data_IF_706530979571
#
_entry.id   IF_706530979571
#
_cell.length_a   1.000
_cell.length_b   1.000
_cell.length_c   1.000
_cell.angle_alpha   90.00
_cell.angle_beta   90.00
_cell.angle_gamma   90.00
#
_symmetry.space_group_name_H-M   'P 1'
#
loop_
_entity.id
_entity.type
_entity.pdbx_description
1 polymer ?
#
# COMPACT_ATOMS: atom_id res chain seq x y z
N UNK A 1 13.77 -10.02 18.64
CA UNK A 1 15.20 -10.60 18.63
C UNK A 1 16.11 -9.54 19.05
N UNK A 2 16.30 -10.02 20.32
CA UNK A 2 17.32 -9.13 21.25
C UNK A 2 18.38 -9.21 21.02
N UNK A 3 19.37 -8.44 20.35
CA UNK A 3 20.89 -9.05 20.12
C UNK A 3 21.82 -8.30 21.58
N UNK A 4 21.28 -7.52 22.52
CA UNK A 4 21.92 -7.77 23.96
C UNK A 4 23.34 -9.19 24.25
N UNK A 5 22.16 -10.32 24.29
CA UNK A 5 22.80 -11.47 24.40
C UNK A 5 24.32 -11.50 23.78
N UNK A 6 24.18 -11.66 22.58
CA UNK A 6 25.11 -11.87 21.15
C UNK A 6 26.30 -10.57 21.45
N UNK A 7 25.98 -9.57 21.99
CA UNK A 7 26.85 -8.52 22.25
C UNK A 7 27.85 -8.74 23.43
N UNK A 8 27.13 -9.03 24.45
CA UNK A 8 27.57 -9.21 25.71
C UNK A 8 28.48 -10.81 25.87
N UNK A 9 28.21 -11.98 24.94
CA UNK A 9 28.78 -12.94 24.53
C UNK A 9 30.16 -12.54 24.35
N UNK A 10 30.43 -11.63 22.90
CA UNK A 10 31.34 -11.34 22.53
C UNK A 10 32.41 -10.53 22.97
N UNK A 11 31.56 -9.58 24.02
CA UNK A 11 32.59 -9.45 25.14
C UNK A 11 33.02 -9.67 26.20
N UNK A 12 32.57 -10.52 26.89
CA UNK A 12 33.19 -12.45 27.73
C UNK A 12 34.17 -12.68 27.55
N UNK A 13 34.27 -13.13 26.33
CA UNK A 13 35.28 -13.86 25.10
C UNK A 13 36.14 -13.17 24.93
N UNK A 14 36.02 -11.69 24.39
CA UNK A 14 37.31 -10.70 24.51
C UNK A 14 37.94 -10.90 25.76
N UNK A 15 37.30 -10.54 26.71
CA UNK A 15 38.01 -10.42 28.01
C UNK A 15 38.66 -11.50 28.37
N UNK A 16 37.91 -13.21 28.32
CA UNK A 16 38.51 -14.29 28.31
C UNK A 16 39.56 -14.10 27.70
N UNK A 17 39.65 -14.25 26.61
CA UNK A 17 40.52 -14.17 25.30
C UNK A 17 42.28 -13.68 25.75
N UNK A 18 42.06 -12.29 26.30
CA UNK A 18 42.87 -11.24 27.22
C UNK A 18 43.09 -11.71 28.38
N UNK A 19 42.71 -12.46 29.50
CA UNK A 19 43.01 -13.25 30.31
C UNK A 19 44.64 -14.00 30.47
N UNK A 20 44.55 -14.62 29.67
CA UNK A 20 46.01 -15.38 29.06
C UNK A 20 47.09 -14.36 28.90
N UNK A 21 47.18 -13.03 28.22
CA UNK A 21 48.22 -12.05 28.39
C UNK A 21 48.66 -11.74 29.29
N UNK A 22 49.17 -10.80 29.05
CA UNK A 22 49.81 -9.76 29.82
C UNK A 22 49.04 -8.27 30.70
N UNK A 23 49.12 -7.75 31.63
CA UNK A 23 48.44 -6.71 32.21
C UNK A 23 48.01 -5.56 30.74
N UNK A 24 48.75 -5.50 30.22
CA UNK A 24 48.68 -4.32 29.28
C UNK A 24 47.60 -4.50 28.05
N UNK A 25 47.59 -6.24 27.42
CA UNK A 25 46.70 -6.99 26.94
C UNK A 25 45.17 -7.02 27.54
N UNK A 26 45.19 -7.39 28.97
CA UNK A 26 43.82 -7.17 29.49
C UNK A 26 43.28 -5.74 29.79
N UNK A 27 44.36 -4.88 29.68
CA UNK A 27 43.84 -3.55 29.63
C UNK A 27 43.44 -2.75 28.61
N UNK A 28 43.61 -2.92 27.62
CA UNK A 28 43.33 -3.13 26.20
C UNK A 28 42.14 -4.19 25.88
N UNK A 29 41.55 -5.18 26.04
CA UNK A 29 40.55 -5.67 26.33
C UNK A 29 39.39 -5.44 27.03
N UNK A 30 39.58 -4.57 27.83
CA UNK A 30 38.73 -3.84 28.96
C UNK A 30 37.86 -2.39 28.00
N UNK A 31 38.94 -2.26 27.56
CA UNK A 31 38.72 -0.65 26.83
C UNK A 31 37.78 -0.88 25.46
N UNK A 32 38.15 -2.06 25.03
CA UNK A 32 37.83 -2.15 23.16
C UNK A 32 36.06 -3.21 23.72
N UNK A 33 36.02 -4.01 24.90
CA UNK A 33 34.80 -4.61 25.08
C UNK A 33 33.80 -3.30 25.63
N UNK A 34 34.01 -2.33 26.03
CA UNK A 34 33.53 -1.24 26.16
C UNK A 34 32.64 -0.23 25.33
N UNK A 35 33.76 -0.10 24.26
CA UNK A 35 33.71 0.55 22.98
C UNK A 35 33.05 -0.34 21.44
N UNK A 36 32.72 -1.51 21.89
CA UNK A 36 32.74 -2.54 20.40
C UNK A 36 30.77 -2.55 20.20
N UNK A 37 30.33 -2.42 21.15
CA UNK A 37 29.23 -3.04 21.40
C UNK A 37 28.26 -2.17 20.11
N UNK A 38 28.70 -0.81 20.23
CA UNK A 38 27.28 0.03 18.88
C UNK A 38 28.52 -0.90 17.52
N UNK A 39 29.24 -0.83 17.52
CA UNK A 39 29.64 -1.23 15.80
C UNK A 39 29.33 -2.84 15.70
N UNK A 40 29.43 -3.96 16.79
CA UNK A 40 28.81 -5.26 16.75
C UNK A 40 27.25 -5.21 16.36
N UNK A 41 26.63 -4.25 16.84
CA UNK A 41 25.47 -4.49 16.88
C UNK A 41 24.63 -4.29 15.30
N UNK A 42 25.50 -3.11 14.56
CA UNK A 42 25.36 -2.76 13.72
C UNK A 42 26.26 -3.52 12.33
N UNK A 43 27.06 -4.53 12.64
CA UNK A 43 27.57 -5.37 11.74
C UNK A 43 26.77 -6.52 11.88
N UNK A 44 26.44 -7.05 13.07
CA UNK A 44 24.79 -7.98 12.63
C UNK A 44 24.22 -7.63 12.40
N UNK A 45 23.74 -6.20 12.62
CA UNK A 45 22.44 -6.03 11.87
C UNK A 45 22.08 -6.10 10.19
N UNK A 46 23.50 -5.55 9.72
CA UNK A 46 23.93 -5.23 7.80
C UNK A 46 23.71 -6.99 7.95
N UNK A 47 24.73 -8.27 8.64
CA UNK A 47 24.42 -8.80 7.83
C UNK A 47 23.16 -10.40 8.36
N UNK A 48 22.42 -9.52 8.60
CA UNK A 48 20.92 -10.05 8.53
C UNK A 48 19.96 -9.98 7.44
N UNK A 49 20.31 -8.16 7.49
CA UNK A 49 19.54 -7.68 6.37
C UNK A 49 20.16 -7.87 5.27
N UNK A 50 21.47 -8.59 5.16
CA UNK A 50 21.93 -8.95 3.57
C UNK A 50 21.22 -10.19 3.54
N UNK A 51 20.99 -11.25 4.90
CA UNK A 51 20.54 -12.73 4.79
C UNK A 51 18.84 -12.26 4.17
N UNK A 52 18.48 -11.88 4.97
CA UNK A 52 16.92 -11.08 4.40
C UNK A 52 16.75 -10.96 3.08
N UNK A 53 17.66 -10.10 2.03
CA UNK A 53 17.64 -9.95 1.11
C UNK A 53 17.55 -11.18 -0.08
N UNK A 54 18.61 -11.95 0.59
CA UNK A 54 18.86 -13.68 0.42
C UNK A 54 17.41 -14.46 0.02
N UNK A 55 17.30 -14.13 1.46
CA UNK A 55 16.24 -14.92 1.94
C UNK A 55 14.65 -14.81 0.86
N UNK A 56 14.80 -13.51 0.44
CA UNK A 56 13.72 -12.58 -0.48
C UNK A 56 13.62 -13.41 -1.48
N UNK A 57 15.07 -12.75 -2.32
CA UNK A 57 15.21 -13.47 -3.73
C UNK A 57 15.15 -14.64 -3.69
N UNK A 58 15.43 -15.69 -2.82
CA UNK A 58 15.10 -17.08 -2.80
C UNK A 58 13.67 -17.21 -2.86
N UNK A 59 12.55 -16.90 -2.77
CA UNK A 59 11.31 -16.82 -2.08
C UNK A 59 10.36 -15.98 -3.46
N UNK A 60 9.66 -16.63 -4.22
CA UNK A 60 8.77 -16.22 -5.15
C UNK A 60 7.77 -15.63 -4.69
N UNK A 61 7.04 -15.99 -3.67
CA UNK A 61 5.27 -15.53 -3.22
C UNK A 61 5.93 -14.86 -1.65
N UNK A 62 7.05 -14.30 -1.05
CA UNK A 62 7.48 -13.99 -0.32
C UNK A 62 8.53 -13.35 0.18
N UNK A 63 7.65 -11.91 1.03
CA UNK A 63 9.16 -11.07 1.10
C UNK A 63 9.60 -11.23 2.56
N UNK A 64 10.60 -11.24 3.02
CA UNK A 64 11.16 -10.99 4.47
C UNK A 64 11.86 -9.74 4.69
N UNK A 65 11.33 -9.08 5.36
CA UNK A 65 11.70 -7.47 5.61
C UNK A 65 12.33 -7.69 7.31
N UNK A 66 13.58 -7.07 7.99
CA UNK A 66 13.53 -6.85 8.97
C UNK A 66 13.90 -5.58 9.77
N UNK A 67 12.51 -5.19 10.77
CA UNK A 67 12.52 -3.65 11.70
C UNK A 67 13.21 -3.45 12.84
N UNK A 68 13.63 -2.35 12.93
CA UNK A 68 13.87 -2.48 14.21
C UNK A 68 13.05 -1.38 15.27
N UNK A 69 12.57 -2.46 16.45
CA UNK A 69 11.88 -1.70 17.56
C UNK A 69 12.98 -1.70 18.70
N UNK A 70 13.10 -0.49 18.47
CA UNK A 70 13.96 0.31 19.89
C UNK A 70 15.43 -1.07 19.32
N UNK A 71 15.47 -1.79 20.31
CA UNK A 71 16.72 -2.35 20.67
C UNK A 71 16.55 -4.01 19.90
N UNK A 72 15.40 -4.04 19.55
CA UNK A 72 14.65 -5.70 18.93
C UNK A 72 14.67 -5.49 17.93
N UNK A 73 15.54 -7.01 17.03
CA UNK A 73 14.69 -6.63 15.51
C UNK A 73 14.05 -7.74 15.17
N UNK A 74 13.09 -7.22 14.32
CA UNK A 74 11.38 -8.28 14.32
C UNK A 74 11.79 -8.58 12.92
N UNK A 75 11.22 -9.87 12.46
CA UNK A 75 11.17 -10.07 11.06
C UNK A 75 9.72 -10.00 10.83
N UNK A 76 9.65 -9.71 9.36
CA UNK A 76 8.34 -9.41 9.19
C UNK A 76 8.36 -10.22 7.60
N UNK A 77 7.54 -11.30 8.02
CA UNK A 77 6.95 -11.59 6.55
C UNK A 77 6.07 -11.11 5.71
N UNK A 78 5.91 -11.24 4.22
CA UNK A 78 4.68 -10.50 3.78
C UNK A 78 4.49 -11.76 3.06
N UNK A 79 3.34 -12.73 3.10
CA UNK A 79 2.92 -13.28 1.08
C UNK A 79 2.55 -12.34 0.74
N UNK A 80 2.84 -12.65 -0.92
CA UNK A 80 2.83 -11.90 -2.20
C UNK A 80 1.71 -13.17 -2.67
N UNK A 81 0.49 -13.28 -2.53
CA UNK A 81 -0.18 -14.10 -3.40
C UNK A 81 -0.03 -14.12 -4.85
N UNK A 82 0.55 -15.34 -5.67
CA UNK A 82 0.31 -14.72 -7.22
C UNK A 82 -0.91 -14.72 -7.19
N UNK A 83 -1.73 -13.27 -8.12
CA UNK A 83 -3.06 -12.84 -8.12
C UNK A 83 -3.56 -14.49 -9.29
N UNK A 84 -3.90 -15.46 -8.65
CA UNK A 84 -4.51 -16.76 -9.72
C UNK A 84 -5.25 -14.84 -10.47
N UNK A 85 -4.94 -15.86 -11.62
CA UNK A 85 -6.14 -15.36 -12.85
C UNK A 85 -7.69 -15.32 -12.15
N UNK A 86 -8.14 -14.55 -11.90
CA UNK A 86 -9.94 -14.39 -11.32
C UNK A 86 -10.71 -14.68 -11.98
N UNK A 87 -10.76 -15.91 -12.72
CA UNK A 87 -12.31 -16.23 -12.65
C UNK A 87 -12.99 -15.92 -12.86
N UNK A 88 -13.91 -15.00 -12.95
CA UNK A 88 -14.72 -13.91 -13.03
C UNK A 88 -16.21 -15.02 -12.08
N UNK A 89 -16.20 -15.56 -10.72
CA UNK A 89 -16.97 -16.07 -10.17
C UNK A 89 -17.18 -16.09 -8.80
N UNK A 90 -18.13 -15.96 -8.08
CA UNK A 90 -17.80 -16.19 -6.83
C UNK A 90 -16.87 -15.69 -5.45
N UNK A 91 -16.98 -14.40 -4.71
CA UNK A 91 -18.06 -14.37 -3.64
C UNK A 91 -17.40 -14.98 -2.04
N UNK A 92 -17.67 -14.59 -1.34
CA UNK A 92 -17.83 -13.91 -0.10
C UNK A 92 -16.85 -13.24 1.06
N UNK A 93 -17.16 -11.45 0.99
CA UNK A 93 -17.73 -10.99 2.45
C UNK A 93 -17.45 -11.43 3.60
N UNK A 94 -16.15 -11.08 4.41
CA UNK A 94 -16.04 -11.56 5.90
C UNK A 94 -14.90 -10.21 5.81
N UNK A 95 -15.10 -9.75 7.06
CA UNK A 95 -13.68 -9.29 7.87
C UNK A 95 -14.19 -7.45 8.01
N UNK A 96 -15.29 -7.14 8.41
CA UNK A 96 -15.48 -5.99 9.46
C UNK A 96 -14.54 -5.78 10.65
N UNK A 97 -13.40 -5.58 10.71
CA UNK A 97 -12.74 -5.14 12.03
C UNK A 97 -12.18 -3.85 11.81
N UNK A 98 -12.55 -2.53 12.22
CA UNK A 98 -11.95 -1.24 12.63
C UNK A 98 -11.38 -1.16 13.81
N UNK A 99 -10.18 -0.48 13.64
CA UNK A 99 -9.50 -0.31 15.10
C UNK A 99 -9.60 1.43 15.33
N UNK A 100 -10.34 1.82 16.41
CA UNK A 100 -10.05 3.33 16.51
C UNK A 100 -9.16 4.30 16.98
N UNK A 101 -9.70 5.66 16.51
CA UNK A 101 -9.30 7.22 17.07
C UNK A 101 -7.43 7.06 17.24
N UNK A 102 -7.74 8.72 17.08
CA UNK A 102 -8.40 10.25 17.13
C UNK A 102 -7.57 11.08 16.44
N UNK A 103 -8.78 11.59 15.41
CA UNK A 103 -8.67 13.31 15.84
C UNK A 103 -7.37 14.18 15.26
N UNK A 104 -7.69 15.44 13.92
CA UNK A 104 -7.17 16.44 13.58
C UNK A 104 -7.90 17.56 12.76
N UNK A 105 -8.56 17.99 12.95
CA UNK A 105 -9.56 18.78 11.97
C UNK A 105 -8.61 19.32 10.63
N UNK A 106 -9.32 19.73 9.80
CA UNK A 106 -9.80 20.67 8.84
C UNK A 106 -11.25 20.76 7.91
N UNK A 107 -11.71 21.67 7.79
CA UNK A 107 -12.76 21.43 6.65
C UNK A 107 -12.86 20.93 5.43
N UNK A 108 -13.69 20.30 4.75
CA UNK A 108 -13.72 19.36 3.39
C UNK A 108 -14.41 17.89 3.75
N UNK A 109 -15.91 18.12 2.95
CA UNK A 109 -16.65 17.56 2.26
C UNK A 109 -16.21 15.38 3.00
N UNK A 110 -17.16 15.46 4.18
CA UNK A 110 -16.36 14.32 4.09
C UNK A 110 -16.43 13.03 4.14
N UNK A 111 -15.87 11.92 3.73
CA UNK A 111 -15.86 10.91 3.02
C UNK A 111 -17.53 9.97 4.10
N UNK A 112 -18.06 10.79 4.75
CA UNK A 112 -19.03 10.14 5.59
C UNK A 112 -20.45 10.95 4.26
N UNK A 113 -20.12 11.99 3.86
CA UNK A 113 -21.16 12.66 2.97
C UNK A 113 -21.31 12.44 1.18
N UNK A 114 -20.06 11.86 1.32
CA UNK A 114 -20.18 10.81 -0.33
C UNK A 114 -20.38 9.78 -0.25
N UNK A 115 -20.71 8.76 1.15
CA UNK A 115 -21.25 7.46 1.67
C UNK A 115 -22.44 7.71 2.18
N UNK A 116 -23.35 9.10 2.10
CA UNK A 116 -24.47 8.65 2.68
C UNK A 116 -24.92 9.15 1.17
N UNK A 117 -24.14 9.95 0.52
CA UNK A 117 -24.93 10.09 -0.73
C UNK A 117 -25.31 8.90 -1.78
N UNK A 118 -23.84 8.03 -1.49
CA UNK A 118 -23.61 6.75 -2.35
C UNK A 118 -25.11 5.44 -1.84
N UNK A 119 -24.86 5.33 -0.05
CA UNK A 119 -26.13 4.65 1.16
C UNK A 119 -27.07 5.04 0.48
N UNK A 120 -27.73 6.21 -0.33
CA UNK A 120 -29.04 6.50 -0.32
C UNK A 120 -29.25 6.02 -1.94
N UNK A 121 -28.01 5.38 -2.61
CA UNK A 121 -28.13 4.79 -4.51
C UNK A 121 -28.57 3.13 -4.06
N UNK A 122 -27.78 2.76 -2.71
CA UNK A 122 -28.02 1.35 -2.73
C UNK A 122 -26.60 0.13 -2.46
N UNK A 123 -25.78 0.85 -3.03
CA UNK A 123 -24.34 0.37 -3.38
C UNK A 123 -23.22 0.44 -2.32
N UNK A 124 -23.10 -1.18 -2.03
CA UNK A 124 -22.01 -1.46 -1.29
C UNK A 124 -20.60 -0.91 -1.34
N UNK A 125 -19.81 -0.16 -1.16
CA UNK A 125 -18.77 0.18 -1.93
C UNK A 125 -17.46 -0.94 -1.94
N UNK A 126 -16.83 -1.12 -2.92
CA UNK A 126 -15.59 -2.25 -2.71
C UNK A 126 -14.72 -1.52 -2.88
N UNK A 127 -13.85 -1.30 -2.26
CA UNK A 127 -12.33 -0.69 -1.90
C UNK A 127 -11.58 -1.94 -3.54
N UNK A 128 -11.07 -1.11 -4.11
CA UNK A 128 -9.78 -1.55 -5.57
C UNK A 128 -8.93 -1.33 -5.52
N UNK A 129 -7.65 -1.85 -5.94
CA UNK A 129 -6.32 -1.40 -6.10
C UNK A 129 -6.16 -1.37 -7.90
N UNK A 130 -5.65 -0.23 -8.23
CA UNK A 130 -5.27 0.10 -9.62
C UNK A 130 -3.80 -0.15 -9.74
N UNK A 131 -3.40 -0.78 -10.86
CA UNK A 131 -1.99 -0.20 -11.36
C UNK A 131 -2.24 0.83 -12.30
N UNK A 132 -1.46 1.73 -12.70
CA UNK A 132 -1.52 2.76 -13.71
C UNK A 132 0.34 3.13 -14.17
N UNK A 133 -0.04 3.19 -15.33
CA UNK A 133 1.39 3.38 -16.32
C UNK A 133 1.44 5.29 -15.51
N UNK A 134 2.61 5.24 -15.41
CA UNK A 134 3.58 6.91 -14.61
C UNK A 134 2.49 7.86 -15.66
N UNK A 135 2.69 8.05 -16.86
CA UNK A 135 2.56 8.74 -17.67
C UNK A 135 0.69 8.88 -17.54
N UNK A 136 -0.30 8.07 -17.19
CA UNK A 136 -1.46 7.82 -17.24
C UNK A 136 -1.42 8.85 -15.64
N UNK A 137 -1.24 8.37 -14.20
CA UNK A 137 -1.15 8.59 -13.35
C UNK A 137 -0.74 10.39 -12.87
N UNK A 138 0.26 10.52 -13.76
CA UNK A 138 0.62 12.07 -13.84
C UNK A 138 -0.57 13.01 -14.60
N UNK A 139 -1.22 12.65 -15.92
CA UNK A 139 -2.62 13.11 -16.33
C UNK A 139 -3.55 13.39 -15.86
N UNK A 140 -3.89 12.20 -14.89
CA UNK A 140 -5.24 12.50 -13.96
C UNK A 140 -4.60 12.99 -13.04
N UNK A 141 -3.59 12.80 -12.34
CA UNK A 141 -3.13 14.00 -11.41
C UNK A 141 -3.07 15.81 -11.26
N UNK A 142 -2.87 15.80 -12.57
CA UNK A 142 -2.73 17.16 -13.32
C UNK A 142 -4.58 17.27 -13.75
N UNK A 143 -5.25 16.47 -14.25
CA UNK A 143 -6.68 16.68 -14.65
C UNK A 143 -7.49 16.92 -12.93
N UNK A 144 -6.95 16.09 -11.91
CA UNK A 144 -7.96 16.20 -10.46
C UNK A 144 -7.49 17.33 -10.15
N UNK A 145 -6.22 18.40 -10.28
CA UNK A 145 -6.13 19.51 -9.42
C UNK A 145 -6.34 20.59 -10.03
N UNK A 146 -7.08 20.51 -11.48
CA UNK A 146 -7.09 21.13 -12.42
C UNK A 146 -8.70 21.81 -11.81
N UNK A 147 -9.53 20.66 -11.66
CA UNK A 147 -10.96 20.56 -11.02
C UNK A 147 -10.83 21.27 -9.61
N UNK A 148 -10.03 21.20 -9.21
CA UNK A 148 -9.57 20.93 -7.20
C UNK A 148 -10.21 20.17 -6.35
N UNK A 149 -10.16 18.86 -7.10
CA UNK A 149 -10.68 17.34 -6.59
C UNK A 149 -9.38 16.26 -6.29
N UNK A 150 -9.59 15.78 -5.37
CA UNK A 150 -8.39 14.56 -5.43
C UNK A 150 -8.35 13.66 -6.22
N UNK A 151 -7.42 12.80 -6.82
CA UNK A 151 -7.28 11.92 -7.73
C UNK A 151 -7.82 10.48 -7.38
N UNK A 152 -8.54 10.53 -6.45
CA UNK A 152 -9.62 9.20 -6.19
C UNK A 152 -11.07 9.94 -6.45
N UNK A 153 -10.84 11.01 -6.25
CA UNK A 153 -12.71 11.53 -6.90
C UNK A 153 -12.72 12.16 -8.14
N UNK A 154 -11.68 12.14 -8.79
CA UNK A 154 -11.93 12.37 -10.17
C UNK A 154 -11.50 11.01 -10.72
N UNK A 155 -10.89 9.60 -10.35
CA UNK A 155 -11.16 8.28 -11.10
C UNK A 155 -12.40 7.81 -10.96
N UNK A 156 -12.93 8.27 -10.01
CA UNK A 156 -14.42 7.52 -9.73
C UNK A 156 -15.33 7.97 -10.46
N UNK A 157 -15.49 9.32 -10.61
CA UNK A 157 -16.23 10.04 -11.40
C UNK A 157 -16.24 9.57 -13.37
N UNK A 158 -15.06 9.50 -13.55
CA UNK A 158 -14.17 9.14 -14.47
C UNK A 158 -14.73 7.39 -14.93
N UNK A 159 -14.24 6.53 -13.95
CA UNK A 159 -15.37 5.43 -13.95
C UNK A 159 -16.48 5.41 -14.11
N UNK A 160 -17.33 6.11 -12.95
CA UNK A 160 -18.51 6.18 -13.24
C UNK A 160 -19.32 6.73 -14.67
N UNK A 161 -18.82 7.67 -15.13
CA UNK A 161 -19.41 8.15 -15.96
C UNK A 161 -19.15 7.14 -17.27
N UNK A 162 -17.74 6.45 -17.49
CA UNK A 162 -17.58 5.74 -18.51
C UNK A 162 -18.72 4.61 -18.33
N UNK A 163 -18.76 4.04 -17.36
CA UNK A 163 -19.83 2.79 -17.03
C UNK A 163 -21.41 3.46 -17.59
N UNK A 164 -21.77 4.92 -17.11
CA UNK A 164 -22.96 4.97 -17.69
C UNK A 164 -23.10 5.08 -19.10
N UNK A 165 -21.89 5.45 -19.45
CA UNK A 165 -22.10 5.75 -21.20
C UNK A 165 -21.74 4.19 -22.23
N UNK A 166 -21.72 3.08 -21.27
CA UNK A 166 -21.43 1.96 -21.74
C UNK A 166 -22.49 1.14 -21.56
N UNK A 167 -23.41 1.31 -21.10
CA UNK A 167 -24.80 0.74 -20.68
C UNK A 167 -25.49 0.75 -21.62
N UNK A 168 -25.97 0.34 -22.99
CA UNK A 168 -27.22 1.20 -23.73
C UNK A 168 -28.83 0.93 -23.41
N UNK A 169 -29.42 1.62 -22.85
CA UNK A 169 -30.61 1.37 -22.65
C UNK A 169 -31.68 1.17 -23.87
N UNK A 170 -31.81 -0.29 -24.00
CA UNK A 170 -31.93 -1.05 -25.12
C UNK A 170 -33.43 -1.38 -24.91
N UNK A 171 -34.58 -0.12 -25.24
CA UNK A 171 -36.39 -0.35 -25.22
C UNK A 171 -36.41 1.45 -25.89
N UNK A 172 -37.11 2.05 -26.17
CA UNK A 172 -38.40 1.72 -27.18
C UNK A 172 -37.75 1.85 -28.85
N UNK A 173 -38.19 0.53 -29.58
CA UNK A 173 -38.58 1.05 -30.80
C UNK A 173 -39.35 -0.55 -30.89
N UNK A 174 -41.15 -0.52 -31.69
CA UNK A 174 -41.59 0.45 -31.80
C UNK A 174 -43.26 -0.50 -32.08
N UNK A 175 -44.31 0.84 -32.43
CA UNK A 175 -45.24 0.31 -32.88
C UNK A 175 -46.14 1.86 -33.43
N UNK A 176 -45.85 2.42 -34.17
CA UNK A 176 -46.29 1.57 -36.11
C UNK A 176 -47.43 2.66 -36.76
N UNK A 177 -47.39 3.47 -37.69
CA UNK A 177 -48.38 4.45 -37.88
C UNK A 177 -48.34 5.59 -37.81
N UNK A 178 -48.33 6.67 -38.81
CA UNK A 178 -48.57 6.75 -40.12
C UNK A 178 -48.00 7.89 -40.84
N UNK A 179 -47.66 7.53 -41.91
CA UNK A 179 -46.86 8.97 -42.82
C UNK A 179 -47.75 9.70 -43.87
N UNK A 180 -48.33 10.62 -43.80
CA UNK A 180 -48.89 11.29 -44.40
C UNK A 180 -48.35 12.42 -44.58
N UNK A 181 -47.42 13.47 -45.26
CA UNK A 181 -47.89 14.83 -46.24
C UNK A 181 -48.37 15.81 -44.94
N UNK A 182 -47.51 16.61 -44.87
CA UNK A 182 -47.70 18.23 -45.64
C UNK A 182 -46.40 18.89 -45.68
N UNK A 183 -46.05 19.28 -47.33
CA UNK A 183 -45.20 20.79 -47.57
C UNK A 183 -45.71 21.88 -47.93
N UNK A 184 -45.19 22.99 -47.21
CA UNK A 184 -45.28 23.82 -47.25
C UNK A 184 -44.46 24.81 -45.75
N UNK A 185 -43.55 25.92 -46.81
CA UNK A 185 -42.89 26.92 -47.76
C UNK A 185 -42.33 27.67 -47.51
N UNK A 186 -41.33 28.42 -48.51
CA UNK A 186 -40.40 29.22 -48.63
C UNK A 186 -40.09 30.82 -47.26
N UNK A 187 -39.10 31.44 -47.52
CA UNK A 187 -38.63 32.70 -48.35
C UNK A 187 -37.19 32.49 -48.60
N UNK A 188 -37.30 33.87 -49.24
CA UNK A 188 -35.91 34.11 -50.37
C UNK A 188 -35.92 35.88 -49.74
N UNK A 189 -34.78 35.77 -49.35
CA UNK A 189 -33.73 37.38 -49.22
C UNK A 189 -32.06 37.30 -49.26
#
# INVERSE_FOLDING_TARGET
MDLTPYTQSLRDDLITAASVGDDAARRAAAMLAGAIEPAARLAIMNALADLAAEVTGALRDTTVELKLDGRDVRVCVTHHQAAEPVSPGAGSADYLRKPDSPAGADAGDSPEDLKRAVQDAGGELSRTTVRLFNELKTQAERAAAEQGVSLNTYISRAVSDSVRSAVPTKNQRGRGGDSERTVTGYIRG
#
